data_IF_351648695248
#
_entry.id   IF_351648695248
#
_cell.length_a   1.000
_cell.length_b   1.000
_cell.length_c   1.000
_cell.angle_alpha   90.00
_cell.angle_beta   90.00
_cell.angle_gamma   90.00
#
_symmetry.space_group_name_H-M   'P 1'
#
loop_
_entity.id
_entity.type
_entity.pdbx_description
1 polymer ?
#
# COMPACT_ATOMS: atom_id res chain seq x y z
N UNK A 1 4.05 -6.75 1.92
CA UNK A 1 2.29 -6.09 2.22
C UNK A 1 1.41 -7.45 2.13
N UNK A 2 0.60 -7.24 2.94
CA UNK A 2 -0.21 -8.30 3.17
C UNK A 2 -1.88 -7.72 2.67
N UNK A 3 -2.34 -8.58 1.95
CA UNK A 3 -3.85 -8.36 1.17
C UNK A 3 -4.90 -9.64 1.17
N UNK A 4 -6.03 -9.30 2.16
CA UNK A 4 -7.05 -10.30 2.45
C UNK A 4 -7.92 -9.67 2.55
N UNK A 5 -9.29 -10.72 2.04
CA UNK A 5 -10.73 -10.06 2.06
C UNK A 5 -11.33 -10.27 3.74
N UNK A 6 -12.13 -9.18 3.89
CA UNK A 6 -12.82 -9.63 5.67
C UNK A 6 -13.57 -8.74 5.41
N UNK A 7 -14.95 -9.81 5.44
CA UNK A 7 -16.19 -9.08 5.99
C UNK A 7 -16.40 -8.21 4.76
N UNK A 8 -16.34 -8.75 3.27
CA UNK A 8 -16.56 -7.89 2.11
C UNK A 8 -15.63 -6.20 2.20
N UNK A 9 -14.87 -6.36 2.78
CA UNK A 9 -13.62 -5.21 3.11
C UNK A 9 -12.13 -6.23 2.53
N UNK A 10 -11.77 -4.92 1.82
CA UNK A 10 -10.45 -5.14 1.35
C UNK A 10 -9.29 -4.52 2.65
N UNK A 11 -8.33 -5.86 2.89
CA UNK A 11 -7.75 -5.01 3.91
C UNK A 11 -6.41 -5.61 3.69
N UNK A 12 -5.69 -4.33 3.67
CA UNK A 12 -3.99 -4.03 3.43
C UNK A 12 -3.26 -4.13 4.53
N UNK A 13 -2.19 -4.70 4.95
CA UNK A 13 -1.28 -4.51 5.80
C UNK A 13 0.17 -4.14 5.37
N UNK A 14 0.64 -2.80 5.43
CA UNK A 14 1.80 -2.58 4.99
C UNK A 14 2.98 -2.05 5.84
N UNK A 15 3.93 -2.42 6.13
CA UNK A 15 5.12 -1.61 6.63
C UNK A 15 5.34 -0.60 6.76
N UNK A 16 5.03 0.45 7.93
CA UNK A 16 6.16 1.77 7.97
C UNK A 16 7.05 2.29 7.48
N UNK A 17 7.27 3.07 6.96
CA UNK A 17 9.01 3.46 6.85
C UNK A 17 9.30 3.98 7.94
N UNK A 18 10.57 3.70 8.28
CA UNK A 18 11.03 4.22 9.55
C UNK A 18 12.49 4.43 9.76
N UNK A 19 13.10 5.66 9.25
CA UNK A 19 12.79 6.36 9.68
C UNK A 19 11.43 6.59 8.47
N UNK A 20 10.62 7.79 7.90
CA UNK A 20 9.57 8.30 6.64
C UNK A 20 10.94 8.89 5.56
N UNK A 21 10.42 8.68 4.31
CA UNK A 21 11.07 8.83 3.60
C UNK A 21 10.50 10.20 3.23
N UNK A 22 11.70 11.48 2.86
CA UNK A 22 11.00 12.63 1.68
C UNK A 22 10.67 12.27 0.57
N UNK A 23 9.57 12.45 -0.04
CA UNK A 23 9.11 12.21 -1.26
C UNK A 23 9.59 13.26 -2.33
N UNK A 24 9.73 13.13 -3.49
CA UNK A 24 10.38 13.35 -4.70
C UNK A 24 10.40 15.33 -4.79
N UNK A 25 8.74 15.48 -4.35
CA UNK A 25 8.44 17.35 -4.45
C UNK A 25 9.33 17.72 -2.69
N UNK A 26 9.77 16.86 -2.05
CA UNK A 26 10.11 17.43 -0.72
C UNK A 26 9.13 18.20 0.62
N UNK A 27 7.86 18.26 -0.23
CA UNK A 27 6.44 18.62 0.78
C UNK A 27 5.94 17.57 1.42
N UNK A 28 6.16 16.75 0.98
CA UNK A 28 5.59 14.94 2.52
C UNK A 28 6.68 14.61 2.67
N UNK A 29 6.25 13.42 3.09
CA UNK A 29 7.01 12.46 3.85
C UNK A 29 6.30 10.93 3.20
N UNK A 30 6.89 9.92 3.06
CA UNK A 30 6.18 8.99 2.46
C UNK A 30 6.37 7.92 3.60
N UNK A 31 4.86 7.42 4.02
CA UNK A 31 4.90 7.10 5.39
C UNK A 31 4.93 5.13 4.89
N UNK A 32 4.11 5.09 3.49
CA UNK A 32 4.56 3.89 2.88
C UNK A 32 4.15 3.27 1.77
N UNK A 33 4.87 2.40 0.99
CA UNK A 33 4.36 2.45 -0.99
C UNK A 33 4.15 0.88 -1.38
N UNK A 34 3.48 0.74 -2.08
CA UNK A 34 3.76 -0.56 -2.89
C UNK A 34 4.78 -0.72 -4.15
N UNK A 35 5.29 0.67 -4.10
CA UNK A 35 6.22 0.99 -5.08
C UNK A 35 5.76 0.60 -6.42
N UNK A 36 5.06 0.51 -7.03
CA UNK A 36 4.14 0.37 -8.06
C UNK A 36 2.93 -0.46 -7.84
N UNK A 37 2.23 -0.85 -8.72
CA UNK A 37 1.17 -2.17 -9.06
C UNK A 37 1.88 -3.54 -8.98
N UNK A 38 1.08 -3.63 -7.71
CA UNK A 38 1.77 -5.40 -7.06
C UNK A 38 0.60 -6.24 -6.86
N UNK A 39 1.02 -7.45 -7.83
CA UNK A 39 -0.73 -8.65 -7.79
C UNK A 39 -0.19 -9.31 -6.14
N UNK A 40 -1.56 -9.39 -5.80
CA UNK A 40 -1.42 -9.80 -4.07
C UNK A 40 -2.43 -11.59 -4.43
N UNK A 41 -1.64 -11.91 -3.43
CA UNK A 41 -2.59 -13.39 -2.60
C UNK A 41 -3.78 -13.75 -2.88
N UNK A 42 -4.58 -12.13 -2.29
CA UNK A 42 -6.07 -12.08 -2.57
C UNK A 42 -7.03 -12.01 -4.09
N UNK A 43 -7.75 -12.79 -3.72
CA UNK A 43 -8.78 -13.10 -5.28
C UNK A 43 -10.06 -12.82 -5.33
N UNK A 44 -10.51 -12.54 -6.16
CA UNK A 44 -11.77 -12.40 -6.67
C UNK A 44 -12.52 -12.69 -7.57
N UNK A 45 -13.24 -13.50 -7.92
CA UNK A 45 -14.23 -14.13 -9.15
C UNK A 45 -12.51 -14.44 -10.05
N UNK A 46 -11.38 -15.70 -9.32
CA UNK A 46 -10.98 -16.26 -9.67
C UNK A 46 -9.44 -15.12 -10.22
N UNK A 47 -9.65 -13.71 -10.25
CA UNK A 47 -8.44 -13.74 -10.33
C UNK A 47 -7.98 -12.54 -9.17
N UNK A 48 -6.74 -12.55 -9.13
CA UNK A 48 -5.64 -12.06 -8.20
C UNK A 48 -5.51 -10.83 -7.76
N UNK A 49 -6.42 -9.50 -7.04
CA UNK A 49 -6.27 -8.34 -6.88
C UNK A 49 -4.84 -7.31 -7.09
N UNK A 50 -4.82 -6.95 -7.63
CA UNK A 50 -3.41 -5.79 -8.05
C UNK A 50 -3.81 -5.16 -7.15
N UNK A 51 -2.53 -4.11 -6.42
CA UNK A 51 -2.73 -2.96 -5.46
C UNK A 51 -1.38 -2.21 -6.09
N UNK A 52 -1.83 -0.51 -5.70
CA UNK A 52 -1.05 -0.01 -6.22
C UNK A 52 -1.26 1.09 -4.51
N UNK A 53 -0.63 1.30 -3.97
CA UNK A 53 -0.53 2.25 -2.68
C UNK A 53 0.62 3.04 -2.51
N UNK A 54 0.47 4.51 -1.97
CA UNK A 54 1.09 5.05 -1.63
C UNK A 54 0.51 6.14 -0.26
N UNK A 55 0.83 6.42 0.88
CA UNK A 55 0.47 6.73 1.84
C UNK A 55 1.33 8.09 2.60
N UNK A 56 1.08 9.19 2.71
CA UNK A 56 1.73 10.13 3.12
C UNK A 56 1.31 11.10 4.12
N UNK A 57 2.44 12.09 4.91
CA UNK A 57 2.29 13.11 6.23
C UNK A 57 2.58 14.57 5.21
N UNK A 58 2.21 15.05 5.37
CA UNK A 58 2.63 16.31 5.68
C UNK A 58 3.99 16.45 5.77
N UNK A 59 4.66 17.28 5.60
CA UNK A 59 5.87 17.77 6.26
C UNK A 59 6.27 18.97 7.26
#
# INVERSE_FOLDING_TARGET
MKVTIENDQLVIKVPINKPLNPSKSGKTLLVCSSNGNVSSEAVIDGKHIVVGLNAYVAR
#
